data_IF_002349534398
#
_entry.id   IF_002349534398
#
_cell.length_a   1.000
_cell.length_b   1.000
_cell.length_c   1.000
_cell.angle_alpha   90.00
_cell.angle_beta   90.00
_cell.angle_gamma   90.00
#
_symmetry.space_group_name_H-M   'P 1'
#
loop_
_entity.id
_entity.type
_entity.pdbx_description
1 polymer ?
#
# COMPACT_ATOMS: atom_id res chain seq x y z
N UNK A 1 7.06 5.10 -25.03
CA UNK A 1 8.21 3.68 -25.45
C UNK A 1 7.38 2.40 -24.53
N UNK A 2 7.17 1.14 -24.63
CA UNK A 2 7.39 0.09 -24.01
C UNK A 2 7.27 -0.04 -23.18
N UNK A 3 6.65 -0.18 -21.21
CA UNK A 3 7.57 -0.18 -20.32
C UNK A 3 7.63 -2.06 -20.25
N UNK A 4 8.71 -1.72 -19.57
CA UNK A 4 10.06 -2.91 -19.38
C UNK A 4 8.60 -3.71 -18.54
N UNK A 5 8.96 -4.63 -18.65
CA UNK A 5 7.78 -6.13 -17.73
C UNK A 5 8.51 -6.19 -16.41
N UNK A 6 9.61 -6.08 -15.94
CA UNK A 6 9.56 -5.76 -14.47
C UNK A 6 8.94 -4.80 -13.80
N UNK A 7 8.63 -3.80 -14.46
CA UNK A 7 8.29 -2.43 -13.89
C UNK A 7 6.51 -3.03 -13.84
N UNK A 8 5.82 -3.60 -15.07
CA UNK A 8 4.98 -3.94 -15.06
C UNK A 8 4.03 -4.63 -14.47
N UNK A 9 5.13 -5.55 -13.55
CA UNK A 9 4.81 -6.84 -12.76
C UNK A 9 4.82 -5.65 -11.40
N UNK A 10 5.90 -4.89 -10.91
CA UNK A 10 5.99 -3.90 -9.48
C UNK A 10 4.26 -3.53 -9.73
N UNK A 11 4.06 -2.43 -10.79
CA UNK A 11 2.83 -2.26 -10.89
C UNK A 11 1.67 -2.89 -10.42
N UNK A 12 1.46 -4.27 -11.30
CA UNK A 12 0.20 -5.48 -11.16
C UNK A 12 0.16 -5.62 -9.47
N UNK A 13 1.67 -5.61 -9.02
CA UNK A 13 1.33 -6.58 -7.66
C UNK A 13 0.62 -5.48 -6.61
N UNK A 14 1.67 -3.90 -6.88
CA UNK A 14 0.61 -2.77 -6.17
C UNK A 14 -0.91 -2.92 -6.02
N UNK A 15 -1.46 -3.57 -7.55
CA UNK A 15 -2.76 -2.84 -7.68
C UNK A 15 -3.37 -4.35 -7.29
N UNK A 16 -2.75 -5.39 -7.03
CA UNK A 16 -3.51 -6.72 -6.88
C UNK A 16 -3.13 -6.51 -4.84
N UNK A 17 -2.25 -6.15 -4.40
CA UNK A 17 -2.27 -6.07 -2.61
C UNK A 17 -2.93 -5.60 -1.70
N UNK A 18 -4.25 -4.35 -3.05
CA UNK A 18 -5.47 -4.05 -1.97
C UNK A 18 -6.19 -5.46 -1.84
N UNK A 19 -6.31 -6.19 -2.92
CA UNK A 19 -7.32 -7.30 -2.59
C UNK A 19 -6.82 -8.24 -1.80
N UNK A 20 -5.59 -8.51 -2.13
CA UNK A 20 -5.07 -9.96 -0.64
C UNK A 20 -5.72 -8.78 0.37
N UNK A 21 -4.99 -7.94 0.59
CA UNK A 21 -4.72 -7.33 2.00
C UNK A 21 -6.59 -7.32 2.81
N UNK A 22 -7.24 -6.87 1.78
CA UNK A 22 -8.93 -6.78 2.44
C UNK A 22 -9.06 -8.31 2.09
N UNK A 23 -8.91 -9.02 1.35
CA UNK A 23 -9.59 -10.45 1.97
C UNK A 23 -8.86 -11.08 2.99
N UNK A 24 -7.52 -10.83 3.46
CA UNK A 24 -7.13 -11.53 4.90
C UNK A 24 -7.59 -10.61 5.85
N UNK A 25 -7.75 -9.28 6.19
CA UNK A 25 -8.39 -8.79 6.93
C UNK A 25 -9.87 -9.32 6.84
N UNK A 26 -10.79 -9.74 6.15
CA UNK A 26 -12.17 -10.04 6.04
C UNK A 26 -11.89 -11.39 6.92
N UNK A 27 -11.43 -12.01 6.62
CA UNK A 27 -10.88 -13.54 6.91
C UNK A 27 -10.44 -13.26 8.77
N UNK A 28 -9.77 -12.69 9.07
CA UNK A 28 -9.77 -11.99 10.42
C UNK A 28 -11.16 -12.14 11.35
N UNK A 29 -11.93 -11.12 10.52
CA UNK A 29 -13.15 -10.88 11.40
C UNK A 29 -14.26 -11.78 11.38
N UNK A 30 -14.11 -12.98 10.68
CA UNK A 30 -14.75 -14.14 11.28
C UNK A 30 -14.83 -15.35 10.24
N UNK A 31 -14.64 -16.69 10.96
CA UNK A 31 -15.25 -18.24 10.03
C UNK A 31 -15.29 -17.95 8.86
N UNK A 32 -15.14 -16.96 7.94
CA UNK A 32 -14.86 -17.22 6.16
C UNK A 32 -14.29 -18.13 5.99
N UNK A 33 -13.22 -18.75 6.37
CA UNK A 33 -12.21 -19.76 5.72
C UNK A 33 -13.08 -21.20 6.01
N UNK A 34 -13.81 -21.39 7.25
CA UNK A 34 -14.08 -22.31 7.55
C UNK A 34 -15.45 -22.63 7.43
N UNK A 35 -16.19 -22.04 5.83
CA UNK A 35 -17.63 -21.76 5.02
C UNK A 35 -17.14 -21.87 4.03
N UNK A 36 -16.61 -21.22 2.95
CA UNK A 36 -16.05 -20.69 1.81
C UNK A 36 -16.37 -22.62 1.25
N UNK A 37 -14.71 -23.14 1.60
CA UNK A 37 -14.42 -24.41 1.05
C UNK A 37 -15.59 -25.36 0.74
N UNK A 38 -16.37 -25.88 2.29
CA UNK A 38 -17.58 -26.94 1.96
C UNK A 38 -18.39 -26.39 1.07
N UNK A 39 -18.65 -25.45 1.04
CA UNK A 39 -19.94 -24.51 0.76
C UNK A 39 -20.45 -24.31 -0.60
N UNK A 40 -18.60 -24.43 -1.45
CA UNK A 40 -18.31 -23.71 -2.94
C UNK A 40 -17.22 -24.47 -3.89
N UNK A 41 -16.48 -25.27 -3.15
CA UNK A 41 -15.37 -25.99 -3.52
C UNK A 41 -15.82 -26.45 -4.83
N UNK A 42 -16.87 -27.45 -5.26
CA UNK A 42 -17.70 -28.42 -5.87
C UNK A 42 -19.17 -27.58 -6.16
N UNK A 43 -19.12 -26.34 -6.46
CA UNK A 43 -20.47 -25.62 -6.97
C UNK A 43 -20.19 -24.76 -8.08
N UNK A 44 -21.13 -24.84 -9.11
CA UNK A 44 -20.68 -23.39 -9.97
C UNK A 44 -20.39 -22.67 -9.55
N UNK A 45 -20.47 -22.11 -7.91
CA UNK A 45 -20.04 -20.58 -7.36
C UNK A 45 -19.07 -20.62 -7.21
N UNK A 46 -17.91 -21.92 -7.21
CA UNK A 46 -16.65 -21.67 -6.84
C UNK A 46 -15.53 -20.49 -7.66
N UNK A 47 -16.01 -20.23 -9.27
CA UNK A 47 -15.32 -19.33 -9.38
C UNK A 47 -16.17 -17.93 -9.79
N UNK A 48 -16.90 -17.79 -9.46
CA UNK A 48 -18.44 -16.63 -9.29
C UNK A 48 -17.75 -15.72 -8.60
N UNK A 49 -17.76 -14.42 -8.93
CA UNK A 49 -17.92 -13.31 -8.12
C UNK A 49 -18.39 -13.41 -7.21
N UNK A 50 -18.54 -12.91 -6.20
CA UNK A 50 -19.51 -13.00 -5.54
C UNK A 50 -19.07 -11.54 -4.17
N UNK A 51 -20.21 -10.78 -3.45
CA UNK A 51 -19.89 -9.91 -2.99
C UNK A 51 -19.87 -9.92 -1.48
N UNK A 52 -18.74 -9.95 -0.83
CA UNK A 52 -18.42 -10.21 0.57
C UNK A 52 -18.15 -8.78 1.27
N UNK A 53 -19.17 -9.13 2.83
CA UNK A 53 -19.33 -8.07 3.39
C UNK A 53 -18.04 -7.59 3.92
N UNK A 54 -17.01 -6.53 4.19
CA UNK A 54 -15.52 -6.00 4.65
C UNK A 54 -16.26 -5.29 5.75
N UNK A 55 -16.28 -5.70 7.68
CA UNK A 55 -16.03 -4.84 8.42
C UNK A 55 -15.00 -3.34 8.62
N UNK A 56 -15.50 -1.87 8.74
CA UNK A 56 -14.38 -1.04 8.39
C UNK A 56 -13.90 -0.75 7.39
N UNK A 57 -14.49 -1.23 6.13
CA UNK A 57 -13.81 -0.67 4.67
C UNK A 57 -15.30 0.51 4.25
N UNK A 58 -14.57 1.31 3.29
CA UNK A 58 -15.25 2.51 2.70
C UNK A 58 -16.26 2.22 2.00
N UNK A 59 -16.11 0.78 1.14
CA UNK A 59 -17.03 0.21 -0.24
C UNK A 59 -17.56 0.03 0.67
N UNK A 60 -17.68 -1.24 1.82
CA UNK A 60 -18.97 -1.83 2.21
C UNK A 60 -19.12 -3.18 2.30
N UNK A 61 -18.75 -3.54 0.92
CA UNK A 61 -18.67 -5.05 0.28
C UNK A 61 -17.23 -5.03 -0.44
N UNK A 62 -17.31 -6.19 -0.99
CA UNK A 62 -16.19 -6.41 -1.47
C UNK A 62 -16.25 -7.65 -2.92
N UNK A 63 -16.01 -7.59 -4.01
CA UNK A 63 -16.13 -8.48 -4.85
C UNK A 63 -14.71 -9.50 -5.02
N UNK A 64 -15.39 -10.68 -4.41
CA UNK A 64 -13.88 -11.78 -5.09
C UNK A 64 -14.28 -12.92 -5.52
N UNK A 65 -14.14 -14.34 -6.00
CA UNK A 65 -14.41 -15.47 -5.92
C UNK A 65 -14.54 -16.13 -4.53
N UNK A 66 -15.36 -17.36 -4.43
CA UNK A 66 -14.49 -18.30 -3.37
C UNK A 66 -13.64 -18.88 -3.38
N UNK A 67 -12.93 -19.23 -4.84
CA UNK A 67 -11.53 -19.80 -5.04
C UNK A 67 -10.67 -19.08 -4.45
N UNK A 68 -10.71 -17.93 -4.76
CA UNK A 68 -9.52 -16.48 -4.74
C UNK A 68 -9.37 -16.47 -3.72
N UNK A 69 -10.90 -16.32 -2.53
CA UNK A 69 -10.76 -16.45 -1.05
C UNK A 69 -9.91 -17.29 -0.42
N UNK A 70 -10.08 -18.07 -0.53
CA UNK A 70 -9.64 -19.81 -0.16
C UNK A 70 -8.49 -19.82 -0.54
N UNK A 71 -8.05 -19.12 -1.48
CA UNK A 71 -6.21 -19.35 -2.23
C UNK A 71 -5.23 -18.57 -0.75
N UNK A 72 -6.07 -17.02 -0.63
CA UNK A 72 -5.44 -15.79 0.04
C UNK A 72 -4.97 -16.26 1.71
N UNK A 73 -6.27 -17.05 1.97
CA UNK A 73 -6.43 -17.87 3.45
C UNK A 73 -6.26 -18.47 3.61
N UNK A 74 -6.17 -19.59 2.56
CA UNK A 74 -4.87 -20.68 3.22
C UNK A 74 -3.39 -20.01 2.86
N UNK A 75 -2.59 -18.97 2.60
CA UNK A 75 -1.57 -18.39 2.38
C UNK A 75 -0.88 -18.01 3.08
N UNK A 76 -1.29 -17.20 4.57
CA UNK A 76 -0.47 -16.83 5.54
C UNK A 76 -1.39 -15.83 6.54
N UNK A 77 -0.49 -15.83 7.56
CA UNK A 77 -0.13 -15.21 8.39
C UNK A 77 -0.64 -13.70 9.25
N UNK A 78 -0.98 -13.31 10.41
CA UNK A 78 -2.09 -12.92 11.54
C UNK A 78 -2.38 -11.47 11.54
N UNK A 79 -0.91 -10.60 11.37
CA UNK A 79 -0.58 -8.93 11.08
C UNK A 79 -1.25 -8.33 10.24
N UNK A 80 -2.33 -8.08 9.29
CA UNK A 80 -2.75 -8.27 8.06
C UNK A 80 -2.32 -6.56 7.54
N UNK A 81 -3.12 -5.94 8.72
CA UNK A 81 -3.07 -4.09 8.16
C UNK A 81 -1.84 -3.22 8.45
N UNK A 82 -0.93 -3.67 9.45
CA UNK A 82 0.39 -3.54 9.09
C UNK A 82 1.31 -3.65 8.29
N UNK A 83 1.14 -5.42 7.85
CA UNK A 83 1.95 -5.93 7.03
C UNK A 83 1.47 -5.46 5.69
N UNK A 84 0.22 -4.71 5.60
CA UNK A 84 0.01 -4.66 4.04
C UNK A 84 0.54 -3.18 3.92
N UNK A 85 0.99 -1.82 4.83
CA UNK A 85 1.89 -0.80 4.76
C UNK A 85 3.03 -1.27 4.20
N UNK A 86 3.61 -2.37 5.18
CA UNK A 86 5.42 -3.07 4.84
C UNK A 86 5.26 -3.21 3.23
N UNK A 87 4.50 -3.99 3.16
CA UNK A 87 4.37 -4.42 1.36
C UNK A 87 4.21 -3.12 -0.08
N UNK A 88 3.12 -2.66 0.18
CA UNK A 88 2.90 -1.33 -0.51
C UNK A 88 4.01 -0.24 -0.46
N UNK A 89 4.69 -0.06 1.03
CA UNK A 89 5.48 0.59 0.49
C UNK A 89 7.34 0.17 0.37
N UNK A 90 7.63 -1.07 0.15
CA UNK A 90 8.47 -1.80 -0.17
C UNK A 90 8.03 -1.65 -1.80
N UNK A 91 7.23 -2.41 -2.09
CA UNK A 91 6.54 -2.55 -3.72
C UNK A 91 6.67 -1.04 -4.58
N UNK A 92 6.43 0.48 -3.68
CA UNK A 92 6.31 1.60 -4.29
C UNK A 92 8.13 1.94 -3.66
N UNK A 93 9.01 1.68 -3.05
CA UNK A 93 10.09 1.62 -3.21
C UNK A 93 11.11 1.08 -4.23
N UNK A 94 10.73 -0.18 -4.69
CA UNK A 94 11.12 -1.09 -5.46
C UNK A 94 11.10 -0.41 -6.62
N UNK A 95 9.58 0.09 -7.07
CA UNK A 95 9.02 0.74 -8.40
C UNK A 95 10.09 1.67 -8.70
N UNK A 96 10.44 2.73 -8.02
CA UNK A 96 11.10 4.32 -8.00
C UNK A 96 11.87 4.10 -8.32
N UNK A 97 13.03 2.61 -7.40
CA UNK A 97 14.03 2.17 -7.86
C UNK A 97 14.69 2.00 -9.41
N UNK A 98 13.29 1.64 -9.65
CA UNK A 98 13.25 0.62 -11.54
C UNK A 98 13.33 1.81 -12.30
N UNK A 99 12.11 2.67 -12.15
CA UNK A 99 12.37 3.95 -12.59
C UNK A 99 13.42 5.09 -12.84
N UNK A 100 14.16 4.79 -11.83
CA UNK A 100 15.13 5.81 -11.56
C UNK A 100 16.41 5.06 -12.39
N UNK A 101 16.49 4.02 -12.56
CA UNK A 101 17.31 3.05 -13.13
C UNK A 101 17.25 3.24 -14.97
N UNK A 102 15.94 3.11 -15.05
CA UNK A 102 15.37 3.36 -16.54
C UNK A 102 16.08 4.68 -17.30
N UNK A 103 15.56 5.74 -16.23
CA UNK A 103 16.01 7.38 -16.80
C UNK A 103 16.97 7.61 -16.86
N UNK A 104 17.90 7.05 -15.74
CA UNK A 104 18.75 7.81 -15.50
C UNK A 104 20.37 6.77 -15.98
N UNK A 105 19.83 5.87 -16.67
CA UNK A 105 21.40 5.21 -17.09
C UNK A 105 21.66 4.19 -16.09
N UNK A 106 20.95 3.80 -15.25
CA UNK A 106 21.45 2.51 -14.16
C UNK A 106 22.19 3.23 -13.31
N UNK A 107 21.66 4.74 -13.01
CA UNK A 107 22.20 5.41 -11.98
C UNK A 107 21.18 4.73 -10.60
N UNK A 108 21.79 4.01 -10.00
CA UNK A 108 20.90 4.00 -8.38
C UNK A 108 20.51 4.67 -7.50
N UNK A 109 19.69 4.83 -7.22
CA UNK A 109 18.64 5.67 -6.21
C UNK A 109 18.20 4.98 -4.87
N UNK A 110 18.43 5.56 -3.85
CA UNK A 110 17.71 4.70 -2.71
C UNK A 110 16.50 5.08 -2.30
N UNK A 111 15.42 4.86 -2.76
CA UNK A 111 14.20 4.74 -2.57
C UNK A 111 13.70 5.27 -1.05
N UNK A 112 14.64 4.32 0.10
CA UNK A 112 14.28 4.03 1.21
C UNK A 112 14.82 5.48 2.31
N UNK A 113 15.18 6.40 1.63
CA UNK A 113 14.77 7.36 2.12
C UNK A 113 14.01 8.27 1.83
N UNK A 114 13.13 9.21 2.72
CA UNK A 114 11.79 9.52 2.96
C UNK A 114 12.06 10.84 1.55
N UNK A 115 13.29 11.86 1.65
CA UNK A 115 13.89 13.14 1.10
C UNK A 115 14.36 12.44 -0.33
N UNK A 116 14.42 10.78 -0.31
CA UNK A 116 15.07 10.85 -2.56
C UNK A 116 13.59 11.07 -2.72
N UNK A 117 12.79 9.72 -1.99
CA UNK A 117 10.87 9.95 -2.46
C UNK A 117 9.98 11.34 -2.92
N UNK A 118 10.45 12.03 -2.08
CA UNK A 118 10.15 13.49 -1.76
C UNK A 118 10.25 14.13 -3.33
N UNK A 119 12.01 14.10 -3.59
CA UNK A 119 12.38 14.62 -4.70
C UNK A 119 11.82 14.07 -5.85
N UNK A 120 11.64 13.09 -5.80
CA UNK A 120 11.34 12.07 -6.73
C UNK A 120 9.82 12.59 -7.04
N UNK A 121 9.19 12.43 -6.19
CA UNK A 121 7.58 13.11 -6.72
C UNK A 121 7.23 14.51 -6.70
N UNK A 122 8.03 15.13 -6.19
CA UNK A 122 8.31 16.80 -6.19
C UNK A 122 8.90 17.28 -8.19
N UNK A 123 9.82 16.37 -8.39
CA UNK A 123 10.04 16.77 -9.99
C UNK A 123 11.29 16.79 -9.66
N UNK A 124 12.23 17.15 -8.53
CA UNK A 124 13.49 18.13 -8.40
C UNK A 124 14.53 17.48 -8.70
N UNK A 125 15.31 17.84 -8.81
CA UNK A 125 16.91 17.17 -9.56
C UNK A 125 17.08 16.57 -8.78
N UNK A 126 17.97 15.38 -9.54
CA UNK A 126 17.67 15.28 -11.09
C UNK A 126 16.31 14.44 -11.80
N UNK A 127 14.56 14.65 -11.18
CA UNK A 127 13.75 14.24 -11.37
C UNK A 127 12.73 14.65 -11.84
N UNK A 128 13.29 16.11 -12.72
CA UNK A 128 12.33 17.19 -13.40
C UNK A 128 11.72 16.36 -14.62
N UNK A 129 12.23 15.24 -15.25
CA UNK A 129 10.77 14.66 -16.32
C UNK A 129 10.17 13.71 -15.59
N UNK A 130 10.15 13.51 -14.59
CA UNK A 130 9.24 12.48 -13.83
C UNK A 130 8.15 13.49 -12.47
N UNK A 131 8.20 14.84 -12.77
CA UNK A 131 7.14 15.34 -11.66
C UNK A 131 5.68 14.73 -12.17
N UNK A 132 5.57 14.61 -10.43
CA UNK A 132 4.08 14.15 -10.50
C UNK A 132 3.51 14.60 -9.71
N UNK A 133 2.44 15.30 -10.75
CA UNK A 133 0.82 16.31 -10.16
C UNK A 133 1.18 15.78 -8.54
N UNK A 134 1.79 16.11 -7.21
CA UNK A 134 1.13 15.55 -5.94
C UNK A 134 1.18 16.42 -5.18
N UNK A 135 0.52 16.93 -4.19
CA UNK A 135 0.03 17.50 -3.45
C UNK A 135 1.26 17.96 -2.27
N UNK A 136 1.27 18.64 -1.53
CA UNK A 136 2.04 18.96 -0.34
C UNK A 136 1.41 18.26 0.74
N UNK A 137 0.33 18.35 0.35
CA UNK A 137 -0.78 16.90 1.79
C UNK A 137 -0.94 15.77 1.33
N UNK A 138 -0.56 15.50 0.17
CA UNK A 138 -0.14 14.07 -0.02
C UNK A 138 1.03 13.83 0.27
N UNK A 139 1.92 14.76 0.03
CA UNK A 139 3.47 14.22 0.50
C UNK A 139 3.46 14.24 1.82
N UNK A 140 3.13 15.15 3.03
CA UNK A 140 2.34 14.77 4.24
C UNK A 140 1.91 13.33 4.83
N UNK A 141 1.18 13.09 3.90
CA UNK A 141 0.33 11.55 4.06
C UNK A 141 1.27 10.70 4.16
N UNK A 142 1.65 10.55 2.88
CA UNK A 142 2.80 9.61 2.08
C UNK A 142 4.22 9.29 3.43
N UNK A 143 4.48 10.56 4.12
CA UNK A 143 5.47 10.71 5.42
C UNK A 143 4.95 10.19 5.96
N UNK A 144 3.63 10.37 6.74
CA UNK A 144 3.44 9.74 8.00
C UNK A 144 2.77 7.89 7.51
N UNK A 145 2.59 7.45 6.20
CA UNK A 145 2.14 6.05 6.23
C UNK A 145 3.49 5.60 5.86
N UNK A 146 5.17 6.24 5.93
CA UNK A 146 5.73 5.40 5.99
C UNK A 146 6.78 5.36 7.46
N UNK A 147 6.57 6.35 8.06
CA UNK A 147 6.59 6.44 9.63
C UNK A 147 5.81 5.58 10.20
N UNK A 148 4.62 5.45 10.17
CA UNK A 148 3.61 4.25 10.70
C UNK A 148 4.27 2.81 9.99
N UNK A 149 4.77 2.63 8.73
CA UNK A 149 5.57 1.28 8.85
C UNK A 149 6.55 1.09 9.33
N UNK A 150 7.54 2.18 9.50
CA UNK A 150 8.69 2.17 10.38
C UNK A 150 8.88 1.32 11.63
N UNK A 151 7.40 2.29 12.39
CA UNK A 151 6.97 2.46 13.64
C UNK A 151 6.43 0.71 14.01
N UNK A 152 5.77 -0.15 12.91
CA UNK A 152 5.57 -1.31 12.70
C UNK A 152 6.78 -2.07 12.86
N UNK A 153 7.48 -2.04 12.21
CA UNK A 153 8.55 -2.83 11.61
C UNK A 153 9.99 -3.11 12.57
N UNK A 154 9.92 -1.81 13.14
CA UNK A 154 11.38 -1.22 13.94
C UNK A 154 10.96 -0.73 15.27
N UNK A 155 9.97 -1.19 15.68
CA UNK A 155 9.70 -0.31 17.04
C UNK A 155 8.17 -1.68 17.58
N UNK A 156 8.07 -2.44 17.53
CA UNK A 156 6.72 -3.45 17.55
C UNK A 156 5.40 -2.67 17.52
N UNK A 157 5.26 -2.09 16.81
CA UNK A 157 4.06 -0.88 16.24
C UNK A 157 3.67 0.03 17.77
N UNK A 158 4.80 0.78 17.83
CA UNK A 158 4.92 1.85 19.25
C UNK A 158 4.80 2.87 18.65
N UNK A 159 4.54 4.09 18.64
CA UNK A 159 4.64 5.39 18.50
C UNK A 159 6.01 6.03 18.68
N UNK A 160 6.72 6.36 17.87
CA UNK A 160 8.05 7.06 18.08
C UNK A 160 7.48 8.80 17.82
N UNK A 161 9.19 9.53 18.27
CA UNK A 161 9.08 10.66 18.06
C UNK A 161 8.87 11.24 16.20
N UNK A 162 9.31 10.54 15.69
CA UNK A 162 9.14 10.56 13.96
C UNK A 162 7.66 10.53 13.60
N UNK A 163 7.01 9.47 14.00
CA UNK A 163 5.74 9.32 13.73
C UNK A 163 4.99 10.50 14.34
N UNK A 164 4.92 11.00 15.58
CA UNK A 164 4.20 12.02 16.20
C UNK A 164 4.66 13.08 15.17
N UNK A 165 5.76 13.70 14.89
CA UNK A 165 6.65 14.95 14.23
C UNK A 165 5.58 14.32 12.75
N UNK A 166 5.67 13.61 11.73
CA UNK A 166 4.61 13.05 10.54
C UNK A 166 3.45 13.52 10.64
N UNK A 167 2.74 13.01 11.84
CA UNK A 167 1.47 13.32 12.26
C UNK A 167 0.59 14.32 12.66
N UNK A 168 1.16 15.14 12.92
CA UNK A 168 0.94 16.47 13.25
C UNK A 168 1.70 17.16 11.79
N UNK A 169 2.18 17.02 11.28
CA UNK A 169 2.75 17.88 9.78
C UNK A 169 1.32 17.74 8.99
N UNK A 170 0.70 15.63 8.58
CA UNK A 170 0.00 15.26 7.89
C UNK A 170 -1.67 16.34 7.86
N UNK A 171 -1.68 15.87 9.76
CA UNK A 171 -3.26 16.02 10.57
C UNK A 171 -3.24 17.64 11.09
N UNK A 172 -2.30 18.49 10.84
CA UNK A 172 -2.70 19.50 11.66
C UNK A 172 -3.49 19.93 13.24
N UNK A 173 -3.00 18.45 13.93
CA UNK A 173 -3.56 18.49 14.96
C UNK A 173 -2.60 17.87 16.09
N UNK A 174 -2.49 17.97 17.65
CA UNK A 174 -1.50 17.77 18.40
C UNK A 174 -2.36 16.19 18.65
N UNK A 175 -1.58 14.89 18.01
CA UNK A 175 -1.48 13.63 18.71
C UNK A 175 -2.20 13.51 19.61
N UNK A 176 -2.99 12.85 20.01
CA UNK A 176 -3.65 12.37 21.43
C UNK A 176 -2.54 11.28 21.86
N UNK A 177 -1.93 10.42 21.14
CA UNK A 177 -0.99 9.46 21.28
C UNK A 177 0.08 10.00 21.77
N UNK A 178 1.20 9.43 22.63
CA UNK A 178 2.29 9.78 23.65
C UNK A 178 3.58 8.98 22.67
N UNK A 179 4.55 8.64 22.91
CA UNK A 179 5.66 8.09 22.89
C UNK A 179 5.46 6.66 23.22
N UNK A 180 6.00 5.48 22.82
CA UNK A 180 5.57 4.23 23.06
C UNK A 180 4.14 3.53 23.53
N UNK A 181 3.41 4.41 23.26
CA UNK A 181 1.81 4.16 23.23
C UNK A 181 1.92 3.38 21.59
N UNK A 182 0.66 2.22 21.36
CA UNK A 182 0.51 1.42 20.29
C UNK A 182 -0.32 2.28 19.09
N UNK A 183 0.30 2.00 17.75
CA UNK A 183 0.32 3.03 16.83
C UNK A 183 -1.54 2.94 16.69
N UNK A 184 -2.07 3.88 16.73
CA UNK A 184 -3.46 4.28 16.29
C UNK A 184 -3.79 4.48 14.68
N UNK A 185 -3.52 3.14 14.03
CA UNK A 185 -3.57 3.07 12.54
C UNK A 185 -5.00 2.22 12.68
N UNK A 186 -5.77 3.05 11.74
CA UNK A 186 -7.26 1.75 11.66
C UNK A 186 -7.36 1.58 10.04
N UNK A 187 -8.30 0.86 9.72
CA UNK A 187 -8.47 0.33 8.20
C UNK A 187 -8.55 1.57 7.16
N UNK A 188 -9.44 2.23 7.39
CA UNK A 188 -9.56 3.40 6.64
C UNK A 188 -8.45 4.29 6.49
N UNK A 189 -7.84 4.57 6.99
CA UNK A 189 -6.36 5.34 6.81
C UNK A 189 -5.61 4.50 5.76
N UNK A 190 -5.33 3.08 6.03
CA UNK A 190 -4.75 1.93 5.15
C UNK A 190 -5.45 2.10 3.51
N UNK A 191 -6.81 2.08 3.59
CA UNK A 191 -7.17 2.35 2.40
C UNK A 191 -6.81 3.53 1.73
N UNK A 192 -6.96 4.64 2.19
CA UNK A 192 -6.72 6.10 1.75
C UNK A 192 -5.27 6.50 1.32
N UNK A 193 -4.35 5.78 2.27
CA UNK A 193 -2.65 5.02 1.82
C UNK A 193 -2.47 4.37 0.81
N UNK A 194 -3.20 3.55 0.61
CA UNK A 194 -2.87 2.71 -0.88
C UNK A 194 -3.22 2.96 -2.04
N UNK A 195 -4.87 4.10 -1.70
CA UNK A 195 -5.49 4.95 -2.83
C UNK A 195 -4.44 5.75 -3.46
N UNK A 196 -3.64 6.40 -2.78
CA UNK A 196 -2.69 7.56 -2.57
C UNK A 196 -1.41 7.03 -3.35
N UNK A 197 -0.90 5.51 -3.22
CA UNK A 197 0.09 5.24 -3.74
C UNK A 197 -0.11 4.62 -5.42
N UNK A 198 -1.36 3.90 -5.01
CA UNK A 198 -2.05 3.79 -6.81
C UNK A 198 -1.71 4.93 -7.65
N UNK A 199 -2.69 6.56 -6.78
CA UNK A 199 -2.33 7.32 -7.42
C UNK A 199 -1.08 7.95 -8.09
N UNK A 200 -0.26 7.68 -7.28
CA UNK A 200 1.30 7.48 -7.67
C UNK A 200 1.83 6.97 -8.88
N UNK A 201 1.36 5.55 -8.64
CA UNK A 201 1.91 4.34 -9.53
C UNK A 201 1.71 4.56 -10.88
N UNK A 202 -0.14 4.98 -11.22
CA UNK A 202 -0.61 5.34 -12.52
C UNK A 202 -0.37 6.68 -12.90
N UNK A 203 0.52 7.81 -12.40
CA UNK A 203 1.25 9.07 -12.40
C UNK A 203 2.80 8.32 -12.94
N UNK A 204 3.10 7.86 -12.39
CA UNK A 204 4.49 7.64 -13.00
C UNK A 204 4.55 6.59 -14.57
N UNK A 205 3.67 5.64 -14.26
CA UNK A 205 3.21 4.83 -15.48
C UNK A 205 2.73 5.70 -16.70
N UNK A 206 1.91 6.48 -16.44
CA UNK A 206 2.21 7.97 -17.38
C UNK A 206 3.05 8.56 -18.12
N UNK A 207 4.16 9.07 -17.30
CA UNK A 207 5.39 9.23 -17.76
C UNK A 207 6.16 8.60 -18.52
N UNK A 208 6.29 7.41 -18.30
CA UNK A 208 7.12 6.51 -18.66
C UNK A 208 6.81 5.80 -20.56
N UNK A 209 5.25 6.06 -20.36
CA UNK A 209 4.63 5.52 -21.58
C UNK A 209 4.66 6.76 -22.81
N UNK A 210 5.04 8.26 -21.93
CA UNK A 210 5.57 9.49 -22.44
C UNK A 210 6.78 9.80 -22.75
N UNK A 211 7.59 8.94 -22.49
CA UNK A 211 8.66 8.66 -22.66
C UNK A 211 9.55 8.36 -23.91
#
# INVERSE_FOLDING_TARGET
MKIPERINNIIQRIIESEREWKALYMASWGCVLFYLEPRFKNTNLWEEPMKFGLPASKKGYQEYTPSELCGILKSKDTEFTLGHLQTIFSLLEELIEELCLLIFNGKEIKADKFENLKKFLLGEKPYERLKTEITDEEIKELKLAKESRNCFIHNNSKVDEKWLEAYKEARTKDSITQIGEKLPVDFHQIEDWHDLIIKIVNKAKNVIVNL
#
